data_IF_623699879385
#
_entry.id   IF_623699879385
#
_cell.length_a   1.000
_cell.length_b   1.000
_cell.length_c   1.000
_cell.angle_alpha   90.00
_cell.angle_beta   90.00
_cell.angle_gamma   90.00
#
_symmetry.space_group_name_H-M   'P 1'
#
loop_
_entity.id
_entity.type
_entity.pdbx_description
1 polymer ?
#
# COMPACT_ATOMS: atom_id res chain seq x y z
N UNK A 1 -4.19 6.95 2.91
CA UNK A 1 -6.05 6.87 1.36
C UNK A 1 -6.04 5.32 1.73
N UNK A 2 -7.32 5.07 1.50
CA UNK A 2 -8.53 3.97 1.53
C UNK A 2 -7.95 3.44 -0.22
N UNK A 3 -7.62 2.20 -0.45
CA UNK A 3 -7.35 1.67 -2.02
C UNK A 3 -8.88 1.92 -2.62
N UNK A 4 -9.19 2.38 -3.47
CA UNK A 4 -10.68 2.72 -4.02
C UNK A 4 -10.68 1.24 -4.54
N UNK A 5 -12.50 0.79 -4.11
CA UNK A 5 -12.87 -0.34 -4.60
C UNK A 5 -12.84 -0.73 -5.94
N UNK A 6 -12.89 0.28 -6.99
CA UNK A 6 -12.61 -0.51 -8.23
C UNK A 6 -11.89 -0.29 -9.20
N UNK A 7 -10.81 -0.28 -8.22
CA UNK A 7 -9.31 -0.42 -8.74
C UNK A 7 -9.63 -2.29 -9.08
N UNK A 8 -8.97 -2.93 -9.98
CA UNK A 8 -8.79 -4.12 -10.75
C UNK A 8 -8.29 -4.72 -9.33
N UNK A 9 -9.20 -6.66 -9.16
CA UNK A 9 -9.09 -7.23 -7.80
C UNK A 9 -7.83 -8.38 -8.36
N UNK A 10 -7.06 -8.07 -9.64
CA UNK A 10 -5.79 -8.34 -9.70
C UNK A 10 -4.42 -7.48 -9.12
N UNK A 11 -4.59 -5.94 -8.58
CA UNK A 11 -3.76 -5.42 -8.16
C UNK A 11 -3.80 -5.54 -6.76
N UNK A 12 -2.35 -5.56 -6.47
CA UNK A 12 -2.27 -5.37 -4.89
C UNK A 12 -1.46 -4.10 -4.60
N UNK A 13 -1.49 -3.76 -3.62
CA UNK A 13 -1.02 -2.01 -2.95
C UNK A 13 0.48 -2.18 -1.72
N UNK A 14 1.07 -3.05 -2.22
CA UNK A 14 2.17 -3.22 -0.78
C UNK A 14 2.72 -1.76 0.06
N UNK A 15 2.36 -1.27 -0.53
CA UNK A 15 2.88 0.07 0.31
C UNK A 15 1.73 1.13 0.52
N UNK A 16 0.59 0.86 0.21
CA UNK A 16 -0.28 1.82 -0.11
C UNK A 16 0.05 2.97 -0.84
N UNK A 17 -0.79 4.49 -0.80
CA UNK A 17 -0.61 5.24 -1.61
C UNK A 17 0.29 6.44 -0.92
N UNK A 18 0.87 7.24 -1.49
CA UNK A 18 1.49 8.09 -1.55
C UNK A 18 1.00 9.48 -1.98
N UNK A 19 0.69 10.44 -1.09
CA UNK A 19 0.27 11.93 -1.53
C UNK A 19 1.94 12.90 -1.90
N UNK A 20 1.80 13.43 -2.58
CA UNK A 20 2.09 14.59 -3.11
C UNK A 20 1.72 15.93 -3.72
N UNK A 21 2.12 16.67 -3.52
CA UNK A 21 2.01 18.16 -4.07
C UNK A 21 3.27 18.74 -4.31
N UNK A 22 2.97 19.45 -5.90
CA UNK A 22 4.19 19.67 -6.77
C UNK A 22 3.75 21.18 -7.12
N UNK A 23 4.75 21.84 -6.84
CA UNK A 23 4.73 23.14 -7.51
C UNK A 23 5.15 23.22 -8.89
N UNK A 24 4.30 24.04 -9.94
CA UNK A 24 5.46 24.09 -11.16
C UNK A 24 5.65 25.56 -12.05
N UNK A 25 6.71 25.91 -12.39
CA UNK A 25 7.33 27.34 -12.41
C UNK A 25 6.12 27.66 -13.28
N UNK A 26 5.76 27.00 -14.02
CA UNK A 26 3.98 27.05 -15.46
C UNK A 26 3.24 26.54 -15.49
N UNK A 27 1.89 26.83 -15.50
CA UNK A 27 0.46 26.01 -15.63
C UNK A 27 0.96 25.08 -17.06
N UNK A 28 0.07 24.45 -17.00
CA UNK A 28 0.03 22.90 -17.96
C UNK A 28 1.30 22.54 -18.45
N UNK A 29 2.23 22.54 -16.99
CA UNK A 29 3.43 22.05 -17.35
C UNK A 29 3.60 20.42 -17.19
N UNK A 30 3.99 19.33 -17.79
CA UNK A 30 4.52 18.12 -17.10
C UNK A 30 5.32 17.84 -16.59
N UNK A 31 5.32 17.24 -15.53
CA UNK A 31 5.96 16.97 -14.30
C UNK A 31 6.67 15.46 -14.54
N UNK A 32 8.02 15.26 -14.32
CA UNK A 32 7.94 14.29 -14.54
C UNK A 32 8.86 13.43 -13.33
N UNK A 33 8.09 12.08 -12.91
CA UNK A 33 8.17 11.75 -11.09
C UNK A 33 9.11 10.10 -11.59
N UNK A 34 9.88 10.37 -10.38
CA UNK A 34 10.29 8.83 -10.03
C UNK A 34 10.12 8.68 -8.79
N UNK A 35 9.70 7.26 -8.64
CA UNK A 35 9.12 6.80 -7.26
C UNK A 35 10.13 5.58 -7.10
N UNK A 36 11.00 5.83 -6.13
CA UNK A 36 11.68 4.71 -5.73
C UNK A 36 11.00 3.70 -4.25
N UNK A 37 10.92 2.15 -4.82
CA UNK A 37 10.40 1.28 -3.99
C UNK A 37 11.00 0.19 -3.34
N UNK A 38 11.36 0.16 -2.01
CA UNK A 38 12.31 -0.91 -1.07
C UNK A 38 11.70 -1.29 -0.33
N UNK A 39 12.25 -2.67 -0.09
CA UNK A 39 12.87 -3.44 -0.66
C UNK A 39 12.04 -4.00 -2.19
N UNK A 40 13.58 -4.63 -2.96
CA UNK A 40 12.77 -4.69 -4.44
C UNK A 40 11.83 -5.91 -4.50
N UNK A 41 11.45 -6.47 -3.27
CA UNK A 41 10.55 -7.97 -3.61
C UNK A 41 9.15 -7.77 -3.59
N UNK A 42 8.83 -6.56 -4.01
CA UNK A 42 7.03 -6.15 -4.31
C UNK A 42 6.69 -6.50 -5.08
N UNK A 43 7.46 -6.58 -6.31
CA UNK A 43 6.95 -7.18 -7.10
C UNK A 43 5.71 -6.08 -8.11
N UNK A 44 6.35 -5.09 -7.96
CA UNK A 44 5.90 -3.46 -8.12
C UNK A 44 5.57 -3.64 -10.04
N UNK A 45 4.78 -3.67 -10.81
CA UNK A 45 4.17 -3.23 -12.14
C UNK A 45 3.94 -1.62 -12.44
N UNK A 46 3.71 -0.86 -11.64
CA UNK A 46 3.44 0.41 -11.91
C UNK A 46 3.26 1.37 -10.64
N UNK A 47 2.31 2.13 -10.99
CA UNK A 47 2.04 2.89 -10.32
C UNK A 47 0.42 3.15 -10.84
N UNK A 48 -0.43 3.11 -9.73
CA UNK A 48 -2.02 3.73 -10.33
C UNK A 48 -2.49 5.12 -9.75
N UNK A 49 -3.22 5.36 -11.34
CA UNK A 49 -4.04 6.38 -11.68
C UNK A 49 -5.24 6.76 -11.83
N UNK A 50 -6.26 7.28 -10.83
CA UNK A 50 -7.21 7.80 -11.77
C UNK A 50 -7.32 8.71 -12.85
N UNK A 51 -8.04 8.18 -14.15
CA UNK A 51 -8.33 8.91 -14.98
C UNK A 51 -9.61 9.59 -15.40
N UNK A 52 -9.64 10.67 -15.28
CA UNK A 52 -10.94 11.30 -14.94
C UNK A 52 -11.12 11.73 -16.61
N UNK A 53 -10.88 11.52 -17.58
CA UNK A 53 -11.71 11.91 -18.70
C UNK A 53 -12.39 10.00 -18.99
N UNK A 54 -11.71 9.33 -18.62
CA UNK A 54 -12.20 7.74 -19.36
C UNK A 54 -13.08 7.44 -17.52
N UNK A 55 -12.83 7.89 -16.79
CA UNK A 55 -13.68 7.45 -15.46
C UNK A 55 -13.16 6.01 -14.90
N UNK A 56 -11.71 5.45 -15.08
CA UNK A 56 -11.30 4.48 -14.45
C UNK A 56 -9.65 4.35 -14.24
N UNK A 57 -9.26 3.14 -13.26
CA UNK A 57 -7.81 3.71 -12.79
C UNK A 57 -7.08 3.09 -14.12
N UNK A 58 -6.13 3.72 -13.95
CA UNK A 58 -4.68 3.28 -15.11
C UNK A 58 -3.68 3.31 -14.48
N UNK A 59 -2.86 2.22 -15.19
CA UNK A 59 -1.25 1.77 -14.70
C UNK A 59 -0.74 2.56 -15.64
N UNK A 60 0.25 3.17 -14.21
CA UNK A 60 1.34 4.40 -15.61
C UNK A 60 2.15 3.90 -14.87
N UNK A 61 3.44 4.11 -15.93
CA UNK A 61 5.08 4.13 -15.62
C UNK A 61 5.42 2.69 -16.52
N UNK A 62 7.40 3.48 -16.03
CA UNK A 62 8.17 2.48 -16.59
C UNK A 62 8.07 1.71 -15.47
N UNK A 63 8.90 0.36 -15.22
CA UNK A 63 9.52 0.10 -13.92
C UNK A 63 10.63 -0.52 -14.55
N UNK A 64 11.71 -0.25 -13.95
CA UNK A 64 13.13 -0.36 -13.77
C UNK A 64 13.88 -0.98 -12.06
N UNK A 65 14.23 -2.12 -12.27
CA UNK A 65 14.88 -2.74 -11.16
C UNK A 65 16.38 -2.59 -10.91
N UNK A 66 16.65 -1.69 -9.79
CA UNK A 66 18.22 -1.26 -9.71
C UNK A 66 18.44 -1.84 -8.26
N UNK A 67 19.62 -2.63 -7.98
CA UNK A 67 20.09 -3.25 -6.81
C UNK A 67 19.06 -3.63 -5.70
N UNK A 68 18.44 -2.83 -4.67
CA UNK A 68 17.76 -3.37 -4.05
C UNK A 68 16.08 -2.70 -3.71
N UNK A 69 16.04 -1.95 -5.06
CA UNK A 69 15.27 -0.90 -5.11
C UNK A 69 14.17 -1.11 -6.60
N UNK A 70 12.90 -1.13 -6.76
CA UNK A 70 12.04 -0.79 -8.05
C UNK A 70 11.98 0.48 -7.82
N UNK A 71 12.27 1.27 -9.15
CA UNK A 71 11.78 2.42 -9.56
C UNK A 71 10.41 2.10 -10.76
N UNK A 72 9.79 3.19 -10.48
CA UNK A 72 8.92 3.43 -11.14
C UNK A 72 8.29 4.96 -12.30
N UNK A 73 8.83 5.03 -13.13
CA UNK A 73 9.30 6.47 -13.78
C UNK A 73 7.38 7.07 -14.23
N UNK A 74 7.16 7.88 -14.33
CA UNK A 74 5.96 8.09 -14.90
C UNK A 74 6.04 9.89 -14.74
N UNK A 75 4.97 10.15 -15.76
CA UNK A 75 4.51 12.06 -15.43
C UNK A 75 3.11 12.02 -15.54
N UNK A 76 2.76 13.45 -14.91
CA UNK A 76 1.84 13.94 -15.35
C UNK A 76 1.94 15.33 -15.44
N UNK A 77 0.52 16.28 -16.18
CA UNK A 77 0.29 17.17 -16.09
C UNK A 77 -0.45 18.27 -15.70
N UNK A 78 -0.17 19.30 -15.34
CA UNK A 78 -0.74 20.10 -14.52
C UNK A 78 -2.62 20.27 -15.63
N UNK A 79 -3.53 20.15 -15.07
CA UNK A 79 -4.61 19.95 -15.75
C UNK A 79 -5.22 18.99 -16.28
N UNK A 80 -4.64 18.01 -16.53
CA UNK A 80 -4.21 16.59 -17.35
C UNK A 80 -5.49 15.69 -16.72
N UNK A 81 -5.59 14.86 -17.44
CA UNK A 81 -6.07 13.59 -17.10
C UNK A 81 -6.25 12.73 -15.52
N UNK A 82 -4.97 12.51 -14.66
CA UNK A 82 -4.72 12.68 -13.90
C UNK A 82 -4.53 13.34 -12.62
N UNK A 83 -4.54 14.25 -13.18
CA UNK A 83 -4.88 15.81 -11.70
C UNK A 83 -6.28 15.40 -10.96
N UNK A 84 -5.61 15.38 -9.52
CA UNK A 84 -7.19 15.23 -9.20
C UNK A 84 -7.85 16.22 -9.08
N UNK A 85 -7.82 17.89 -9.14
CA UNK A 85 -8.46 18.65 -9.18
C UNK A 85 -8.56 19.49 -10.08
N UNK A 86 -8.04 18.88 -11.54
CA UNK A 86 -8.20 19.23 -13.03
C UNK A 86 -7.86 21.01 -13.20
N UNK A 87 -7.56 20.97 -12.28
CA UNK A 87 -7.41 22.61 -12.35
C UNK A 87 -5.91 22.94 -13.14
N UNK A 88 -5.50 23.98 -14.12
CA UNK A 88 -4.47 25.04 -14.65
C UNK A 88 -4.43 25.87 -13.50
N UNK A 89 -3.09 25.52 -12.74
CA UNK A 89 -3.18 26.37 -11.70
C UNK A 89 -1.28 26.36 -11.05
N UNK A 90 -0.67 25.69 -11.94
CA UNK A 90 0.87 25.49 -11.89
C UNK A 90 0.67 24.45 -10.85
N UNK A 91 -0.21 23.70 -9.83
CA UNK A 91 0.50 22.88 -9.34
C UNK A 91 -0.13 21.27 -9.52
N UNK A 92 0.43 20.66 -9.02
CA UNK A 92 -0.44 18.89 -9.16
C UNK A 92 -0.34 18.57 -7.44
N UNK A 93 -1.52 17.87 -7.35
CA UNK A 93 -1.80 17.25 -6.05
C UNK A 93 -2.36 16.12 -6.22
N UNK A 94 -1.97 14.86 -5.65
CA UNK A 94 -2.30 13.58 -6.49
C UNK A 94 -1.77 12.53 -5.47
N UNK A 95 -2.42 11.54 -5.47
CA UNK A 95 -2.23 10.47 -4.65
C UNK A 95 -1.32 9.55 -5.72
N UNK A 96 -0.70 8.49 -5.38
CA UNK A 96 -0.71 7.63 -5.98
C UNK A 96 -0.14 6.60 -5.42
N UNK A 97 -0.95 5.78 -5.63
CA UNK A 97 -0.67 3.81 -5.42
C UNK A 97 0.59 3.36 -6.25
N UNK A 98 1.28 2.81 -5.71
CA UNK A 98 2.15 1.78 -5.84
C UNK A 98 1.44 0.37 -6.26
N UNK A 99 1.48 -0.05 -7.68
CA UNK A 99 0.64 -1.12 -7.63
C UNK A 99 1.77 -2.79 -8.06
N UNK A 100 1.27 -3.62 -7.43
CA UNK A 100 1.50 -4.92 -7.66
C UNK A 100 0.88 -5.85 -8.13
N UNK A 101 1.34 -6.83 -8.63
CA UNK A 101 0.44 -8.08 -9.25
C UNK A 101 -0.43 -8.41 -7.92
N UNK A 102 -1.79 -8.69 -7.82
CA UNK A 102 -1.61 -9.56 -6.01
C UNK A 102 -1.31 -11.04 -6.65
N UNK A 103 -0.88 -11.36 -7.73
CA UNK A 103 -0.56 -12.74 -8.28
C UNK A 103 0.76 -12.70 -7.19
N UNK A 104 1.10 -13.51 -5.97
CA UNK A 104 2.07 -14.02 -5.57
C UNK A 104 3.05 -15.06 -7.13
N UNK A 105 4.27 -15.26 -6.82
CA UNK A 105 5.08 -15.94 -7.84
C UNK A 105 4.30 -17.15 -7.39
N UNK A 106 3.09 -17.44 -8.37
CA UNK A 106 2.33 -19.31 -8.18
C UNK A 106 0.71 -18.42 -8.07
N UNK A 107 0.26 -17.64 -8.53
CA UNK A 107 -1.18 -17.88 -8.80
C UNK A 107 -2.18 -18.19 -7.68
N UNK A 108 -1.70 -18.38 -6.12
CA UNK A 108 -3.09 -17.94 -5.14
C UNK A 108 -3.03 -16.86 -4.48
N UNK A 109 -4.05 -16.26 -4.04
CA UNK A 109 -4.31 -15.57 -3.46
C UNK A 109 -4.57 -16.26 -2.05
N UNK A 110 -3.47 -16.06 -1.32
CA UNK A 110 -2.92 -16.74 0.00
C UNK A 110 -3.43 -15.75 0.59
N UNK A 111 -4.47 -15.79 1.80
CA UNK A 111 -4.59 -14.41 2.74
C UNK A 111 -3.41 -14.80 3.67
N UNK A 112 -2.80 -13.91 3.87
CA UNK A 112 -2.16 -13.66 5.06
C UNK A 112 -2.60 -14.32 6.39
N UNK A 113 -2.05 -15.53 6.90
CA UNK A 113 -2.75 -16.51 7.75
C UNK A 113 -2.72 -15.48 9.21
N UNK A 114 -3.92 -15.27 9.51
CA UNK A 114 -4.41 -14.25 10.44
C UNK A 114 -4.02 -15.62 11.64
N UNK A 115 -2.60 -15.45 12.84
CA UNK A 115 -2.13 -16.03 13.67
C UNK A 115 -3.60 -16.79 14.62
N UNK A 116 -4.02 -18.06 14.13
CA UNK A 116 -5.03 -18.34 14.92
C UNK A 116 -4.55 -19.45 16.10
N UNK A 117 -5.20 -18.86 17.07
CA UNK A 117 -4.29 -20.01 18.44
C UNK A 117 -4.94 -21.56 17.95
N UNK A 118 -4.52 -22.62 18.14
CA UNK A 118 -4.48 -23.66 17.85
C UNK A 118 -5.48 -23.98 19.35
N UNK A 119 -6.59 -24.52 19.55
CA UNK A 119 -7.53 -25.51 20.99
C UNK A 119 -6.34 -26.12 21.85
N UNK A 120 -5.35 -25.70 21.42
CA UNK A 120 -3.87 -26.42 22.45
C UNK A 120 -3.60 -25.49 23.35
N UNK A 121 -3.20 -24.50 22.13
CA UNK A 121 -2.45 -22.95 22.39
C UNK A 121 -3.46 -21.82 23.49
N UNK A 122 -5.04 -22.13 23.16
CA UNK A 122 -5.63 -21.95 24.13
C UNK A 122 -5.98 -22.36 25.19
N UNK A 123 -5.31 -23.55 25.17
CA UNK A 123 -5.68 -24.47 26.63
C UNK A 123 -4.49 -24.05 27.61
N UNK A 124 -3.37 -23.97 27.00
CA UNK A 124 -1.79 -23.68 27.74
C UNK A 124 -2.46 -22.08 28.20
N UNK A 125 -2.62 -21.34 27.57
CA UNK A 125 -3.38 -19.97 27.75
C UNK A 125 -4.13 -19.72 29.22
N UNK A 126 -4.91 -20.46 29.05
CA UNK A 126 -6.30 -20.62 30.60
C UNK A 126 -5.48 -21.46 31.62
N UNK A 127 -4.36 -22.24 31.28
CA UNK A 127 -3.88 -22.91 32.22
C UNK A 127 -2.76 -22.13 32.67
N UNK A 128 -1.99 -21.26 32.04
CA UNK A 128 -1.00 -20.21 32.84
C UNK A 128 -1.55 -19.20 33.62
N UNK A 129 -2.86 -18.63 32.77
CA UNK A 129 -3.67 -17.84 33.79
C UNK A 129 -4.55 -18.43 34.68
N UNK A 130 -4.90 -19.37 35.04
CA UNK A 130 -5.34 -19.87 36.58
C UNK A 130 -4.08 -20.45 37.07
N UNK A 131 -2.75 -20.88 36.95
CA UNK A 131 -1.97 -21.09 37.50
C UNK A 131 -1.42 -19.47 38.29
N UNK A 132 -1.18 -18.69 37.78
CA UNK A 132 -0.94 -17.47 37.83
C UNK A 132 -1.73 -17.22 38.91
N UNK A 133 -3.34 -17.03 39.21
CA UNK A 133 -4.22 -16.89 40.02
C UNK A 133 -4.17 -17.41 41.20
N UNK A 134 -3.34 -18.46 41.27
CA UNK A 134 -3.28 -19.43 41.89
C UNK A 134 -2.19 -19.13 42.80
N UNK A 135 -0.73 -18.46 42.24
CA UNK A 135 0.24 -17.96 42.46
C UNK A 135 -0.43 -16.58 43.46
N UNK A 136 -0.80 -15.79 42.69
CA UNK A 136 -1.49 -14.26 43.68
C UNK A 136 -2.54 -14.69 45.06
N UNK A 137 -3.32 -15.64 44.38
CA UNK A 137 -4.09 -16.04 45.86
C UNK A 137 -3.09 -16.54 47.03
N UNK A 138 -1.86 -17.43 47.18
CA UNK A 138 -1.00 -18.22 47.77
C UNK A 138 0.02 -17.03 48.44
N UNK A 139 -0.06 -15.86 47.84
CA UNK A 139 0.48 -14.44 48.26
C UNK A 139 -0.09 -14.04 49.10
N UNK A 140 -1.62 -13.49 48.45
CA UNK A 140 -2.16 -12.66 49.27
C UNK A 140 -2.77 -13.48 51.29
N UNK A 141 -2.48 -14.51 51.10
CA UNK A 141 -2.76 -15.32 52.40
C UNK A 141 -2.02 -15.62 53.95
N UNK A 142 -0.55 -14.54 53.01
CA UNK A 142 0.35 -14.15 54.49
C UNK A 142 0.57 -12.97 54.96
N UNK A 143 -0.47 -12.32 55.32
CA UNK A 143 -0.10 -11.14 56.25
C UNK A 143 -0.83 -11.35 57.55
#
# INVERSE_FOLDING_TARGET
AAVPADVSSLLAYPCGFLDFDAELAQAQQTLQLTVYFSPRNLSIVGVVKFNHLTQRWDLLGTVEHRANKTLVRYSLSDGGPYDDDRAVDSRIQDPVGAAALAIGEGGETRPTPIPSLTPIGLGVLVAAWALLLLIMRRRSGTT
#
